data_IF_367913433864
#
_entry.id   IF_367913433864
#
_cell.length_a   1.000
_cell.length_b   1.000
_cell.length_c   1.000
_cell.angle_alpha   90.00
_cell.angle_beta   90.00
_cell.angle_gamma   90.00
#
_symmetry.space_group_name_H-M   'P 1'
#
loop_
_entity.id
_entity.type
_entity.pdbx_description
1 polymer ?
#
# COMPACT_ATOMS: atom_id res chain seq x y z
N UNK A 1 -12.84 -3.96 -12.86
CA UNK A 1 -12.72 -4.32 -11.47
C UNK A 1 -11.35 -3.64 -11.33
N UNK A 2 -10.69 -2.85 -9.94
CA UNK A 2 -9.61 -2.24 -9.58
C UNK A 2 -9.35 -2.30 -8.45
N UNK A 3 -8.17 -3.01 -8.35
CA UNK A 3 -7.11 -3.45 -7.86
C UNK A 3 -6.16 -2.64 -7.02
N UNK A 4 -5.60 -2.45 -5.79
CA UNK A 4 -4.30 -1.78 -5.24
C UNK A 4 -3.21 -2.61 -4.67
N UNK A 5 -1.93 -2.43 -5.07
CA UNK A 5 -1.33 -3.19 -4.73
C UNK A 5 -0.40 -2.00 -4.09
N UNK A 6 -0.15 -2.66 -2.50
CA UNK A 6 0.83 -1.56 -1.65
C UNK A 6 1.95 -2.18 -1.75
N UNK A 7 3.13 -1.03 -1.76
CA UNK A 7 4.42 -1.70 -1.97
C UNK A 7 4.93 -1.85 -0.74
N UNK A 8 5.52 -2.49 0.40
CA UNK A 8 5.96 -2.78 1.53
C UNK A 8 7.46 -2.31 1.65
N UNK A 9 8.17 -1.44 0.71
CA UNK A 9 9.69 -1.17 1.41
C UNK A 9 9.95 0.45 0.59
N UNK A 10 9.93 0.64 1.96
CA UNK A 10 10.76 2.39 1.49
C UNK A 10 12.46 2.44 1.00
N UNK A 11 12.47 1.20 1.12
CA UNK A 11 14.27 0.76 1.18
C UNK A 11 14.92 1.17 -0.19
N UNK A 12 15.36 2.32 -0.49
CA UNK A 12 15.87 2.46 -1.67
C UNK A 12 17.67 2.37 -1.43
N UNK A 13 18.46 1.36 -1.64
CA UNK A 13 19.95 1.08 -1.01
C UNK A 13 20.09 -0.54 -1.78
N UNK A 14 21.33 -0.07 -2.38
CA UNK A 14 21.95 -1.52 -3.11
C UNK A 14 22.52 -2.25 -1.59
N UNK A 15 22.66 -3.45 -1.95
CA UNK A 15 22.06 -4.39 -2.58
C UNK A 15 20.71 -4.68 -2.42
N UNK A 16 20.07 -5.54 -3.54
CA UNK A 16 20.60 -5.36 -4.58
C UNK A 16 20.36 -4.34 -5.46
N UNK A 17 20.99 -5.05 -6.63
CA UNK A 17 21.10 -3.92 -8.10
C UNK A 17 20.13 -4.33 -8.67
N UNK A 18 19.62 -3.51 -9.51
CA UNK A 18 18.91 -2.36 -9.33
C UNK A 18 18.09 -2.54 -7.82
N UNK A 19 18.13 -1.19 -6.83
CA UNK A 19 17.59 -0.98 -5.60
C UNK A 19 16.07 -1.20 -5.79
N UNK A 20 15.90 -1.38 -4.42
CA UNK A 20 14.56 -1.94 -4.32
C UNK A 20 13.69 -3.17 -4.67
N UNK A 21 14.09 -4.27 -4.54
CA UNK A 21 13.60 -5.36 -4.66
C UNK A 21 12.27 -5.69 -4.50
N UNK A 22 11.41 -5.01 -3.60
CA UNK A 22 10.17 -5.23 -3.28
C UNK A 22 9.40 -4.28 -4.35
N UNK A 23 9.72 -3.28 -5.10
CA UNK A 23 9.45 -2.82 -6.38
C UNK A 23 8.79 -3.75 -7.63
N UNK A 24 10.07 -4.53 -7.90
CA UNK A 24 10.30 -5.24 -8.64
C UNK A 24 9.42 -6.29 -8.70
N UNK A 25 8.51 -6.96 -7.31
CA UNK A 25 7.99 -7.93 -7.26
C UNK A 25 6.93 -7.62 -7.16
N UNK A 26 6.01 -6.40 -6.49
CA UNK A 26 5.10 -5.48 -6.78
C UNK A 26 4.92 -4.78 -8.39
N UNK A 27 5.73 -4.34 -9.11
CA UNK A 27 5.27 -4.74 -10.79
C UNK A 27 5.05 -5.94 -10.89
N UNK A 28 5.67 -6.72 -10.83
CA UNK A 28 5.18 -8.00 -11.43
C UNK A 28 3.51 -8.76 -11.09
N UNK A 29 3.46 -7.92 -9.39
CA UNK A 29 2.05 -8.40 -8.94
C UNK A 29 0.93 -7.51 -9.86
N UNK A 30 1.62 -6.26 -9.85
CA UNK A 30 1.03 -5.40 -11.02
C UNK A 30 0.17 -5.73 -12.65
N UNK A 31 1.41 -6.51 -13.08
CA UNK A 31 1.09 -6.74 -14.79
C UNK A 31 1.01 -7.82 -14.60
N UNK A 32 0.58 -8.52 -13.51
CA UNK A 32 0.05 -10.04 -13.96
C UNK A 32 -1.77 -9.98 -13.58
N UNK A 33 -1.57 -8.82 -12.47
CA UNK A 33 -2.84 -8.44 -12.69
C UNK A 33 -3.92 -7.58 -13.92
N UNK A 34 -3.23 -7.13 -13.86
CA UNK A 34 -3.55 -5.78 -15.46
C UNK A 34 -4.20 -6.57 -16.52
N UNK A 35 -5.27 -7.17 -16.47
CA UNK A 35 -5.60 -7.98 -17.58
C UNK A 35 -7.31 -7.89 -18.08
N UNK A 36 -7.45 -7.83 -18.83
CA UNK A 36 -9.16 -7.84 -19.88
C UNK A 36 -9.98 -6.86 -19.25
N UNK A 37 -10.48 -6.83 -18.23
CA UNK A 37 -11.14 -5.55 -17.63
C UNK A 37 -10.83 -5.39 -15.87
N UNK A 38 -9.72 -6.12 -15.63
CA UNK A 38 -9.35 -6.10 -14.21
C UNK A 38 -7.75 -4.60 -14.44
N UNK A 39 -8.44 -3.66 -13.33
CA UNK A 39 -6.92 -2.72 -13.21
C UNK A 39 -6.37 -2.53 -12.33
N UNK A 40 -4.80 -2.44 -11.89
CA UNK A 40 -4.49 -2.20 -11.00
C UNK A 40 -3.53 -1.32 -10.85
N UNK A 41 -3.73 -1.01 -9.50
CA UNK A 41 -2.30 0.76 -9.13
C UNK A 41 -1.42 0.19 -7.91
N UNK A 42 -0.50 0.26 -8.42
CA UNK A 42 0.61 0.37 -7.70
C UNK A 42 0.47 2.01 -6.49
N UNK A 43 0.44 1.71 -4.99
CA UNK A 43 0.61 2.48 -4.55
C UNK A 43 2.32 2.31 -3.33
N UNK A 44 2.97 2.82 -3.26
CA UNK A 44 4.34 3.00 -2.96
C UNK A 44 4.10 4.14 -1.65
N UNK A 45 4.84 3.14 -0.70
CA UNK A 45 4.35 4.59 0.75
C UNK A 45 5.84 5.67 0.22
N UNK A 46 6.78 5.82 -0.87
CA UNK A 46 7.27 7.43 -0.79
C UNK A 46 6.63 8.43 -1.75
N UNK A 47 5.32 8.03 -2.14
CA UNK A 47 4.69 8.65 -2.52
C UNK A 47 3.70 9.99 -1.75
N UNK A 48 3.48 9.30 -0.59
CA UNK A 48 3.13 10.05 0.72
C UNK A 48 4.45 11.06 1.70
N UNK A 49 3.48 11.85 1.94
CA UNK A 49 4.22 12.58 3.16
C UNK A 49 3.60 12.42 4.50
N UNK A 50 4.08 11.16 5.22
CA UNK A 50 3.89 10.80 6.06
C UNK A 50 4.46 11.65 7.40
N UNK A 51 3.95 12.68 7.87
CA UNK A 51 4.41 12.63 9.44
C UNK A 51 5.31 12.51 10.18
N UNK A 52 6.07 12.44 11.00
CA UNK A 52 6.89 12.11 11.89
C UNK A 52 5.95 12.01 13.10
N UNK A 53 5.39 12.47 13.58
CA UNK A 53 4.17 11.94 14.81
C UNK A 53 3.25 11.63 14.00
N UNK A 54 2.76 10.35 14.28
CA UNK A 54 1.97 9.43 13.43
C UNK A 54 0.78 10.04 14.45
N UNK A 55 -0.53 10.22 12.84
CA UNK A 55 -2.07 10.68 13.26
C UNK A 55 -2.53 9.80 11.76
N UNK A 56 -3.53 8.71 12.37
CA UNK A 56 -3.85 8.11 11.53
C UNK A 56 -5.04 9.10 10.78
N UNK A 57 -5.79 8.68 9.36
CA UNK A 57 -7.04 9.13 8.71
C UNK A 57 -8.25 9.79 9.57
N UNK A 58 -8.51 8.94 10.47
CA UNK A 58 -9.73 8.70 11.08
C UNK A 58 -9.66 9.64 11.88
N UNK A 59 -8.73 9.85 12.81
CA UNK A 59 -8.15 11.04 14.16
C UNK A 59 -8.44 12.40 13.45
N UNK A 60 -9.02 12.38 11.96
CA UNK A 60 -9.19 14.10 12.08
C UNK A 60 -10.61 14.71 11.84
N UNK A 61 -10.41 15.63 12.24
CA UNK A 61 -11.83 16.25 11.95
C UNK A 61 -12.35 16.23 10.54
N UNK A 62 -13.71 15.83 10.09
CA UNK A 62 -14.18 16.04 8.56
C UNK A 62 -13.69 16.87 8.08
N UNK A 63 -12.93 16.22 6.67
CA UNK A 63 -12.41 17.22 6.07
C UNK A 63 -11.42 17.73 6.27
N UNK A 64 -10.38 17.27 7.21
CA UNK A 64 -9.48 17.63 7.74
C UNK A 64 -7.86 16.98 7.53
N UNK A 65 -8.58 15.84 7.17
CA UNK A 65 -7.37 15.24 6.53
C UNK A 65 -6.25 15.88 5.68
N UNK A 66 -5.17 15.45 5.64
CA UNK A 66 -4.12 15.94 4.56
C UNK A 66 -4.77 15.12 3.44
N UNK A 67 -4.43 15.70 2.21
CA UNK A 67 -4.88 15.37 0.98
C UNK A 67 -4.74 14.33 0.11
N UNK A 68 -3.34 13.93 0.73
CA UNK A 68 -2.84 12.49 0.08
C UNK A 68 -3.42 11.41 0.58
N UNK A 69 -3.41 11.48 2.27
CA UNK A 69 -4.09 10.28 3.24
C UNK A 69 -5.48 10.60 2.70
N UNK A 70 -6.67 11.87 2.45
CA UNK A 70 -7.80 11.13 1.92
C UNK A 70 -8.08 10.66 0.34
N UNK A 71 -7.33 11.10 -0.40
CA UNK A 71 -6.64 10.38 -1.39
C UNK A 71 -6.95 9.12 -1.67
N UNK A 72 -5.89 8.17 -0.71
CA UNK A 72 -5.63 7.19 -0.61
C UNK A 72 -6.98 6.16 0.15
N UNK A 73 -7.92 7.21 1.07
CA UNK A 73 -8.36 6.63 1.78
C UNK A 73 -9.85 6.53 0.75
N UNK A 74 -10.06 7.23 0.02
CA UNK A 74 -11.25 6.92 -0.95
C UNK A 74 -10.41 5.92 -2.09
N UNK A 75 -9.51 5.88 -2.88
CA UNK A 75 -8.99 4.88 -3.51
C UNK A 75 -9.34 3.56 -2.73
N UNK A 76 -8.94 3.17 -1.46
CA UNK A 76 -9.06 1.74 -0.52
C UNK A 76 -10.25 1.89 -0.69
N UNK A 77 -11.56 2.42 -0.14
CA UNK A 77 -12.65 2.42 -0.55
C UNK A 77 -13.40 2.22 -1.49
N UNK A 78 -12.93 2.47 -2.47
CA UNK A 78 -13.49 2.51 -3.87
C UNK A 78 -12.94 0.80 -4.68
N UNK A 79 -11.74 0.27 -4.11
CA UNK A 79 -11.24 -0.85 -4.51
C UNK A 79 -12.07 -2.03 -4.43
N UNK A 80 -11.78 -2.49 -4.99
CA UNK A 80 -12.01 -4.50 -5.62
C UNK A 80 -11.66 -5.32 -5.00
N UNK A 81 -10.45 -4.79 -4.68
CA UNK A 81 -9.55 -5.97 -3.51
C UNK A 81 -8.14 -5.14 -3.98
N UNK A 82 -7.08 -6.02 -3.30
CA UNK A 82 -5.68 -5.16 -2.48
C UNK A 82 -4.75 -6.65 -2.80
N UNK A 83 -3.80 -6.45 -3.31
CA UNK A 83 -2.17 -7.05 -3.02
C UNK A 83 -1.25 -6.02 -2.07
N UNK A 84 -1.08 -6.86 -0.99
CA UNK A 84 0.19 -6.81 0.03
C UNK A 84 1.48 -6.87 -0.29
N UNK A 85 2.18 -6.65 -0.42
CA UNK A 85 3.55 -6.39 -0.97
C UNK A 85 4.72 -6.27 -0.08
N UNK A 86 5.07 -7.38 0.12
CA UNK A 86 6.14 -6.67 1.52
C UNK A 86 7.18 -7.77 1.50
N UNK A 87 8.30 -7.07 2.35
CA UNK A 87 9.31 -7.69 2.64
C UNK A 87 9.27 -8.94 3.68
N UNK A 88 9.81 -9.62 4.15
CA UNK A 88 10.04 -10.34 5.61
C UNK A 88 10.90 -9.86 6.52
N UNK A 89 10.60 -9.10 7.35
CA UNK A 89 11.49 -8.06 8.97
C UNK A 89 11.20 -9.18 9.73
N UNK A 90 11.79 -9.88 10.30
CA UNK A 90 11.89 -10.33 11.48
C UNK A 90 10.54 -11.26 11.66
N UNK A 91 10.27 -12.42 10.84
CA UNK A 91 9.26 -12.90 10.76
C UNK A 91 7.56 -11.94 10.30
N UNK A 92 7.78 -11.10 10.35
CA UNK A 92 6.88 -9.78 10.65
C UNK A 92 6.86 -8.75 9.11
N UNK A 93 5.66 -8.51 8.78
CA UNK A 93 5.51 -7.62 7.65
C UNK A 93 6.30 -6.37 7.83
N UNK A 94 6.68 -5.61 6.74
CA UNK A 94 7.30 -4.52 7.12
C UNK A 94 6.70 -3.39 8.12
N UNK A 95 7.71 -2.40 8.75
CA UNK A 95 7.80 -1.27 9.30
C UNK A 95 6.51 -0.39 8.51
N UNK A 96 7.52 -0.43 6.85
CA UNK A 96 6.67 1.00 6.16
C UNK A 96 5.64 0.31 5.71
N UNK A 97 5.08 -1.14 5.66
CA UNK A 97 4.00 -1.56 4.98
C UNK A 97 2.95 -1.11 6.09
N UNK A 98 3.15 -1.33 7.50
CA UNK A 98 2.25 -1.01 8.79
C UNK A 98 2.16 0.22 8.82
N UNK A 99 2.94 1.29 8.98
CA UNK A 99 3.31 2.30 9.28
C UNK A 99 2.02 2.88 7.82
N UNK A 100 1.88 3.06 6.58
CA UNK A 100 0.55 3.70 5.67
C UNK A 100 -0.63 2.91 6.03
N UNK A 101 -0.51 1.58 6.17
CA UNK A 101 -1.82 0.88 6.10
C UNK A 101 -2.34 1.31 7.67
N UNK A 102 -1.85 1.83 9.05
CA UNK A 102 -2.31 2.03 9.88
C UNK A 102 -3.13 3.71 10.24
N UNK A 103 -2.58 4.49 9.21
CA UNK A 103 -3.60 5.56 8.78
C UNK A 103 -5.09 5.42 8.53
N UNK A 104 -5.27 3.93 8.27
CA UNK A 104 -7.08 3.96 7.89
C UNK A 104 -7.51 2.59 8.55
N UNK A 105 -8.76 2.74 8.90
CA UNK A 105 -9.98 2.17 9.30
C UNK A 105 -9.57 0.73 9.20
N UNK A 106 -9.87 -0.44 9.82
CA UNK A 106 -10.22 -2.05 8.73
C UNK A 106 -11.76 -1.90 8.05
N UNK A 107 -12.50 -1.08 8.61
CA UNK A 107 -14.16 -1.05 7.70
C UNK A 107 -13.51 -0.77 6.02
N UNK A 108 -12.33 0.12 5.83
CA UNK A 108 -12.51 0.28 4.56
C UNK A 108 -11.61 -0.72 3.99
N UNK A 109 -11.13 -2.03 4.30
CA UNK A 109 -10.83 -3.03 3.23
C UNK A 109 -11.73 -3.80 4.02
N UNK A 110 -12.78 -4.05 4.23
CA UNK A 110 -13.69 -5.54 4.67
C UNK A 110 -14.36 -5.76 3.43
N UNK A 111 -14.72 -7.16 3.64
CA UNK A 111 -15.44 -7.71 1.98
C UNK A 111 -14.70 -7.57 1.30
N UNK A 112 -13.52 -7.51 0.79
CA UNK A 112 -12.66 -7.30 -0.76
C UNK A 112 -11.40 -8.45 -0.05
N UNK A 113 -11.41 -9.32 -1.30
CA UNK A 113 -10.55 -10.09 -1.70
C UNK A 113 -9.10 -9.58 -1.67
N UNK A 114 -8.22 -10.42 -0.81
CA UNK A 114 -6.69 -9.55 -0.79
C UNK A 114 -5.24 -10.96 -0.87
N UNK A 115 -4.80 -10.40 -1.35
CA UNK A 115 -3.52 -11.61 -1.37
C UNK A 115 -2.30 -10.72 -0.93
N UNK A 116 -1.26 -11.89 -0.32
CA UNK A 116 -0.27 -11.02 0.50
C UNK A 116 0.88 -12.12 -0.35
N UNK A 117 1.95 -11.00 -0.80
CA UNK A 117 3.26 -11.65 -1.58
C UNK A 117 4.46 -11.46 -0.61
N UNK A 118 5.08 -11.92 -0.19
CA UNK A 118 6.53 -12.24 0.47
C UNK A 118 7.50 -12.53 -0.01
N UNK A 119 8.58 -12.04 0.56
CA UNK A 119 10.21 -12.46 -0.04
C UNK A 119 11.10 -11.86 0.58
#
# INVERSE_FOLDING_TARGET
>A
MKFLTFLGTIRNSSPPNPPRLGLRVARACVTQLHQGDISAELIDPLDFDLDSIFKPHFAYAQGKAPAQLQTLADKIAAADGYVMVSPEYNHSLSPALAHLLNHFGSSLFSYKPSAIVTY
#
